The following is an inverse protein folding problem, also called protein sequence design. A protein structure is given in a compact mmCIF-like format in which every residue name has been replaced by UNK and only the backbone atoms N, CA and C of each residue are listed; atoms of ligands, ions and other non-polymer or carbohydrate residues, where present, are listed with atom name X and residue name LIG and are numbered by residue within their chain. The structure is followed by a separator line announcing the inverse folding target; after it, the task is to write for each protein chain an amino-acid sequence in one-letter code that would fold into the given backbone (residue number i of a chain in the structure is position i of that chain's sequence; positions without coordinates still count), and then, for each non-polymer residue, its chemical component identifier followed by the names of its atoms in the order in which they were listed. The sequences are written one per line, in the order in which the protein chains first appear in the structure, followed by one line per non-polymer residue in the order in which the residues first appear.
data_IF_349435359878
#
_entry.id   IF_349435359878
#
_cell.length_a   1.000
_cell.length_b   1.000
_cell.length_c   1.000
_cell.angle_alpha   90.00
_cell.angle_beta   90.00
_cell.angle_gamma   90.00
#
_symmetry.space_group_name_H-M   'P 1'
#
loop_
_entity.id
_entity.type
_entity.pdbx_description
1 polymer ?
#
# COMPACT_ATOMS: atom_id res chain seq x y z
N UNK A 1 35.05 71.56 -13.30
CA UNK A 1 35.89 70.53 -13.50
C UNK A 1 35.43 69.37 -12.48
N UNK A 2 34.41 68.71 -12.38
CA UNK A 2 33.84 67.84 -11.42
C UNK A 2 34.49 66.76 -11.35
N UNK A 3 35.43 66.77 -10.55
CA UNK A 3 36.53 65.56 -10.03
C UNK A 3 34.97 64.35 -9.06
N UNK A 4 34.75 63.57 -10.04
CA UNK A 4 34.02 62.26 -10.11
C UNK A 4 35.26 61.48 -8.69
N UNK A 5 34.81 60.91 -7.42
CA UNK A 5 35.99 60.31 -6.72
C UNK A 5 36.22 58.82 -7.68
N UNK A 6 37.32 58.29 -7.43
CA UNK A 6 37.81 57.79 -8.14
C UNK A 6 37.29 56.06 -7.77
N UNK A 7 36.65 55.44 -8.83
CA UNK A 7 35.47 54.47 -8.64
C UNK A 7 35.47 53.40 -7.67
N UNK A 8 37.11 52.96 -7.19
CA UNK A 8 37.61 52.35 -5.93
C UNK A 8 37.37 53.05 -4.69
N UNK A 9 36.97 53.90 -4.16
CA UNK A 9 36.74 54.64 -3.00
C UNK A 9 34.96 54.05 -2.75
N UNK A 10 34.34 54.47 -3.75
CA UNK A 10 32.66 54.88 -3.63
C UNK A 10 32.20 52.88 -3.29
N UNK A 11 33.26 52.13 -4.83
CA UNK A 11 32.97 50.90 -4.03
C UNK A 11 33.46 50.39 -2.66
N UNK A 12 34.36 50.68 -2.27
CA UNK A 12 35.18 50.05 -0.90
C UNK A 12 34.61 50.58 0.68
N UNK A 13 33.42 51.85 0.04
CA UNK A 13 32.99 52.63 1.43
C UNK A 13 31.27 51.74 1.23
N UNK A 14 30.97 51.51 -0.18
CA UNK A 14 29.70 50.26 -0.27
C UNK A 14 30.00 49.57 0.44
N UNK A 15 31.18 48.20 0.54
CA UNK A 15 31.70 47.16 0.95
C UNK A 15 31.70 47.14 2.26
N UNK A 16 31.69 48.42 3.38
CA UNK A 16 32.33 48.97 4.35
C UNK A 16 30.58 49.16 5.29
N UNK A 17 29.84 49.39 3.64
CA UNK A 17 28.32 49.99 4.72
C UNK A 17 27.55 48.60 5.58
N UNK A 18 26.96 49.25 7.05
CA UNK A 18 26.46 48.54 7.51
C UNK A 18 25.20 47.36 6.87
N UNK A 19 24.84 48.11 6.15
CA UNK A 19 23.51 47.67 5.25
C UNK A 19 23.94 46.50 4.40
N UNK A 20 25.48 46.89 3.70
CA UNK A 20 25.67 45.53 2.47
C UNK A 20 26.41 43.98 3.97
N UNK A 21 27.15 45.09 4.77
CA UNK A 21 27.49 43.52 6.06
C UNK A 21 26.50 43.19 6.32
N UNK A 22 25.28 43.53 6.54
CA UNK A 22 24.02 43.03 7.22
C UNK A 22 23.70 42.32 6.05
N UNK A 23 23.60 42.24 4.94
CA UNK A 23 23.10 41.52 4.01
C UNK A 23 23.90 40.25 3.57
N UNK A 24 25.28 40.50 3.88
CA UNK A 24 26.35 39.60 3.65
C UNK A 24 26.08 38.87 5.40
N UNK A 25 26.31 39.36 5.86
CA UNK A 25 26.18 37.92 7.43
C UNK A 25 24.61 37.55 7.42
N UNK A 26 23.45 38.33 7.01
CA UNK A 26 22.41 37.04 6.36
C UNK A 26 22.32 36.34 5.35
N UNK A 27 23.28 36.36 4.39
CA UNK A 27 23.58 35.26 2.86
C UNK A 27 24.66 34.77 3.25
N UNK A 28 25.49 33.93 4.11
CA UNK A 28 26.39 33.20 4.30
C UNK A 28 26.33 31.79 2.85
N UNK A 29 27.47 31.46 2.70
CA UNK A 29 27.45 30.10 2.06
C UNK A 29 26.52 30.12 0.94
N UNK A 30 25.96 31.17 0.69
CA UNK A 30 24.61 30.79 -0.50
C UNK A 30 23.43 30.64 0.22
N UNK A 31 23.45 31.01 1.33
CA UNK A 31 21.87 30.57 2.09
C UNK A 31 21.36 31.71 3.21
N UNK A 32 20.42 32.08 2.95
CA UNK A 32 20.20 33.47 3.75
C UNK A 32 19.68 32.26 5.57
N UNK A 33 20.21 33.24 6.73
CA UNK A 33 20.37 32.37 7.93
C UNK A 33 18.92 31.84 8.06
N UNK A 34 18.00 32.10 8.36
CA UNK A 34 16.09 32.00 8.25
C UNK A 34 16.10 30.57 7.49
N UNK A 35 16.54 30.28 6.55
CA UNK A 35 16.60 29.19 5.66
C UNK A 35 17.40 27.77 6.11
N UNK A 36 18.55 27.94 6.60
CA UNK A 36 19.73 27.32 6.70
C UNK A 36 19.29 26.11 7.55
N UNK A 37 18.41 26.57 8.42
CA UNK A 37 17.21 24.79 9.01
C UNK A 37 16.79 24.17 8.05
N UNK A 38 15.71 24.77 7.82
CA UNK A 38 15.13 24.20 6.49
C UNK A 38 16.33 23.47 5.65
N UNK A 39 16.98 23.90 4.95
CA UNK A 39 17.72 23.47 3.95
C UNK A 39 18.95 22.30 4.68
N UNK A 40 19.07 22.63 6.01
CA UNK A 40 19.59 21.16 6.56
C UNK A 40 18.72 20.17 6.53
N UNK A 41 17.61 20.20 7.24
CA UNK A 41 16.15 19.47 7.12
C UNK A 41 16.21 18.76 5.47
N UNK A 42 16.33 19.11 4.57
CA UNK A 42 15.92 18.82 3.06
C UNK A 42 17.26 18.07 2.93
N UNK A 43 18.13 18.05 3.16
CA UNK A 43 19.71 17.15 2.42
C UNK A 43 19.30 16.03 2.18
N UNK A 44 18.72 15.19 2.83
CA UNK A 44 18.25 13.97 2.23
C UNK A 44 17.41 13.32 1.38
N UNK A 45 16.82 14.95 0.94
CA UNK A 45 15.50 14.75 -0.45
C UNK A 45 16.22 15.12 -1.94
N UNK A 46 17.88 16.25 -1.84
CA UNK A 46 18.10 16.67 -2.54
C UNK A 46 18.50 15.58 -3.86
N UNK A 47 18.11 14.41 -4.33
CA UNK A 47 18.56 13.66 -4.86
C UNK A 47 17.40 13.04 -5.45
N UNK A 48 16.00 13.48 -4.72
CA UNK A 48 14.56 12.93 -4.67
C UNK A 48 14.02 13.27 -6.34
N UNK A 49 13.67 12.38 -7.12
CA UNK A 49 13.09 12.40 -8.21
C UNK A 49 12.14 11.80 -8.21
N UNK A 50 10.64 12.74 -9.35
CA UNK A 50 9.45 11.74 -9.26
C UNK A 50 9.25 10.67 -9.93
N UNK A 51 10.50 10.15 -10.25
CA UNK A 51 10.64 8.44 -11.00
C UNK A 51 11.20 7.66 -9.41
N UNK A 52 11.64 8.07 -8.36
CA UNK A 52 12.02 7.07 -7.50
C UNK A 52 10.85 6.39 -6.73
N UNK A 53 11.53 5.21 -6.20
CA UNK A 53 10.30 4.45 -5.59
C UNK A 53 9.24 5.27 -4.12
N UNK A 54 8.76 6.27 -4.47
CA UNK A 54 8.32 7.22 -3.43
C UNK A 54 7.54 5.93 -2.92
N UNK A 55 7.89 6.09 -1.54
CA UNK A 55 6.20 5.36 -0.78
C UNK A 55 5.89 6.94 -0.11
N UNK A 56 4.43 6.54 0.50
CA UNK A 56 3.83 7.43 1.29
C UNK A 56 4.94 7.79 2.72
N UNK A 57 5.88 7.51 3.25
CA UNK A 57 6.32 7.57 4.44
C UNK A 57 6.94 8.84 4.10
N UNK A 58 7.98 8.63 2.99
CA UNK A 58 9.14 9.32 2.35
C UNK A 58 8.45 10.74 2.23
N UNK A 59 7.03 10.73 1.40
CA UNK A 59 6.34 11.84 1.12
C UNK A 59 5.73 12.96 2.95
N UNK A 60 5.18 11.81 3.59
CA UNK A 60 4.96 12.56 4.81
C UNK A 60 5.91 12.88 5.63
N UNK A 61 7.15 11.98 5.47
CA UNK A 61 8.45 13.00 6.48
C UNK A 61 8.84 14.34 5.30
N UNK A 62 8.71 14.46 4.30
CA UNK A 62 9.17 15.59 3.34
C UNK A 62 8.33 16.60 3.47
N UNK A 63 6.83 16.49 4.09
CA UNK A 63 5.38 17.32 4.42
C UNK A 63 6.06 17.65 5.59
N UNK A 64 6.40 17.12 6.89
CA UNK A 64 6.22 17.64 8.03
C UNK A 64 7.76 18.21 7.95
N UNK A 65 8.75 18.68 7.30
CA UNK A 65 9.60 19.51 7.08
C UNK A 65 9.12 20.32 6.44
N UNK A 66 8.12 20.40 5.49
CA UNK A 66 7.86 21.83 4.08
C UNK A 66 6.91 22.64 4.77
N UNK A 67 5.52 21.66 5.41
CA UNK A 67 4.18 21.94 5.89
C UNK A 67 4.16 22.87 6.46
N UNK A 68 5.14 23.33 7.53
CA UNK A 68 5.06 24.56 8.66
C UNK A 68 5.13 25.92 7.43
N UNK A 69 5.96 25.82 6.43
CA UNK A 69 6.52 26.60 5.71
C UNK A 69 5.71 27.17 4.38
N UNK A 70 4.97 26.10 4.07
CA UNK A 70 3.80 26.33 3.48
C UNK A 70 2.68 27.12 4.00
N UNK A 71 2.20 26.43 4.96
CA UNK A 71 1.18 27.26 5.75
C UNK A 71 1.60 28.75 6.34
N UNK A 72 2.57 29.31 6.56
CA UNK A 72 3.00 30.66 6.98
C UNK A 72 3.21 31.67 5.70
N UNK A 73 3.24 31.17 4.53
CA UNK A 73 2.76 31.80 3.30
C UNK A 73 4.11 33.06 3.20
N UNK A 74 5.41 32.54 3.84
CA UNK A 74 6.50 33.38 4.05
C UNK A 74 7.56 33.12 2.18
N UNK A 75 8.55 34.21 2.12
CA UNK A 75 8.96 33.64 1.05
C UNK A 75 10.13 32.58 1.16
N UNK A 76 10.48 31.85 2.54
CA UNK A 76 11.29 31.00 2.83
C UNK A 76 11.53 29.92 1.80
N UNK A 77 10.50 29.22 0.88
CA UNK A 77 10.42 28.47 0.10
C UNK A 77 11.11 28.97 -1.58
N UNK A 78 10.53 30.11 -1.90
CA UNK A 78 11.07 30.70 -2.89
C UNK A 78 12.62 31.09 -2.79
N UNK A 79 13.12 31.59 -1.31
CA UNK A 79 14.76 31.96 -1.24
C UNK A 79 15.38 30.46 -1.27
N UNK A 80 15.01 29.66 -1.00
CA UNK A 80 15.48 27.78 -0.82
C UNK A 80 15.82 27.67 -1.96
N UNK A 81 14.97 27.75 -3.19
CA UNK A 81 14.28 27.33 -4.80
C UNK A 81 15.76 28.50 -5.19
N UNK A 82 15.93 29.74 -4.48
CA UNK A 82 17.07 30.37 -5.22
C UNK A 82 18.01 29.95 -5.07
N UNK A 83 18.87 29.80 -3.59
CA UNK A 83 19.77 29.35 -3.26
C UNK A 83 20.47 27.95 -3.81
N UNK A 84 19.22 26.68 -3.76
CA UNK A 84 19.37 25.15 -4.59
C UNK A 84 18.73 24.70 -4.80
N UNK A 85 18.38 24.84 -6.64
CA UNK A 85 17.76 24.19 -7.21
C UNK A 85 17.38 22.55 -7.33
N UNK A 86 18.05 21.70 -6.72
CA UNK A 86 18.19 20.74 -6.61
C UNK A 86 17.24 20.66 -6.10
N UNK A 87 16.44 21.27 -4.87
CA UNK A 87 15.16 20.65 -4.45
C UNK A 87 13.83 20.48 -4.90
N UNK A 88 13.97 21.50 -6.07
CA UNK A 88 12.59 21.45 -7.18
C UNK A 88 11.91 20.06 -7.36
N UNK A 89 12.33 19.07 -7.51
CA UNK A 89 11.66 17.86 -7.88
C UNK A 89 11.27 17.63 -5.97
N UNK A 90 11.72 17.79 -5.50
CA UNK A 90 11.36 17.29 -3.69
C UNK A 90 9.97 18.01 -3.53
N UNK A 91 10.08 19.30 -3.94
CA UNK A 91 9.25 20.53 -2.89
C UNK A 91 7.98 20.28 -4.49
N UNK A 92 8.42 20.37 -5.49
CA UNK A 92 7.29 19.70 -6.54
C UNK A 92 6.79 18.85 -6.14
N UNK A 93 6.89 17.55 -6.20
CA UNK A 93 6.50 16.77 -5.88
C UNK A 93 5.49 16.46 -4.21
N UNK A 94 6.01 17.11 -3.31
CA UNK A 94 5.26 17.10 -2.02
C UNK A 94 4.22 17.77 -2.31
N UNK A 95 3.82 19.26 -3.03
CA UNK A 95 3.12 20.13 -3.38
C UNK A 95 2.01 19.39 -4.29
N UNK A 96 2.53 18.27 -5.27
CA UNK A 96 1.46 18.02 -6.14
C UNK A 96 0.70 16.63 -5.11
N UNK A 97 1.44 15.59 -4.60
CA UNK A 97 1.02 15.03 -3.65
C UNK A 97 0.02 15.42 -2.41
N UNK A 98 -0.08 16.36 -1.75
CA UNK A 98 -0.71 16.82 -0.78
C UNK A 98 -1.77 18.22 -1.24
N UNK A 99 -1.85 18.44 -3.13
CA UNK A 99 -2.87 18.81 -3.49
C UNK A 99 -2.26 19.91 -3.37
N UNK A 100 -1.15 20.96 -2.96
CA UNK A 100 -1.00 22.93 -2.96
C UNK A 100 -0.58 23.16 -4.08
N UNK A 101 -1.85 23.62 -4.76
CA UNK A 101 -2.10 24.53 -6.36
C UNK A 101 -1.39 25.69 -5.58
N UNK A 102 -1.61 26.47 -4.79
CA UNK A 102 -0.75 27.72 -4.30
C UNK A 102 1.09 27.57 -4.89
N UNK A 103 1.44 26.80 -3.71
CA UNK A 103 2.53 26.05 -3.79
C UNK A 103 3.12 25.87 -5.34
N UNK A 104 2.69 24.93 -5.88
CA UNK A 104 2.95 25.04 -7.62
C UNK A 104 2.84 26.00 -8.64
N UNK A 105 2.32 26.92 -8.38
CA UNK A 105 1.58 28.41 -8.49
C UNK A 105 2.58 29.47 -8.64
N UNK A 106 2.85 29.82 -7.01
CA UNK A 106 3.56 30.69 -6.63
C UNK A 106 5.31 30.50 -7.43
N UNK A 107 5.61 29.44 -7.38
CA UNK A 107 6.88 28.95 -7.52
C UNK A 107 7.31 28.58 -9.40
N UNK A 108 6.12 28.72 -10.01
CA UNK A 108 7.17 27.92 -11.45
C UNK A 108 7.39 27.25 -11.24
N UNK A 109 6.66 25.71 -10.63
CA UNK A 109 7.57 24.52 -10.70
C UNK A 109 7.21 23.81 -12.02
N UNK A 110 6.82 24.12 -12.96
CA UNK A 110 6.29 23.46 -14.41
C UNK A 110 7.39 24.32 -15.10
N UNK A 111 8.40 23.86 -15.04
CA UNK A 111 9.84 23.97 -16.24
C UNK A 111 9.53 22.91 -17.28
N UNK A 112 10.18 22.57 -18.26
CA UNK A 112 10.64 21.48 -19.11
C UNK A 112 10.98 20.18 -18.05
N UNK A 113 11.88 20.30 -17.59
CA UNK A 113 12.85 19.16 -16.80
C UNK A 113 11.93 18.66 -15.81
N UNK A 114 10.62 19.11 -15.33
CA UNK A 114 9.50 18.63 -14.51
C UNK A 114 8.00 18.08 -15.35
N UNK A 115 8.13 18.55 -16.38
CA UNK A 115 6.93 18.02 -17.34
C UNK A 115 7.35 16.55 -17.63
N UNK A 116 8.63 15.91 -17.64
CA UNK A 116 9.05 14.46 -18.25
C UNK A 116 8.32 13.94 -16.87
N UNK A 117 8.36 14.25 -15.43
CA UNK A 117 7.78 13.77 -14.04
C UNK A 117 6.47 13.19 -14.32
N UNK A 118 6.02 12.11 -13.64
CA UNK A 118 4.79 11.43 -13.68
C UNK A 118 4.05 12.65 -12.70
N UNK A 119 4.18 13.80 -12.32
CA UNK A 119 3.57 14.19 -11.61
C UNK A 119 1.77 13.90 -11.96
N UNK A 120 1.13 13.68 -12.91
CA UNK A 120 -0.31 13.61 -12.70
C UNK A 120 -0.44 11.88 -11.85
N UNK A 121 0.58 11.28 -12.28
CA UNK A 121 0.17 9.99 -11.12
C UNK A 121 0.70 10.27 -10.00
N UNK A 122 1.57 10.77 -9.62
CA UNK A 122 1.73 11.27 -8.21
C UNK A 122 0.39 12.39 -7.61
N UNK A 123 -0.25 12.88 -8.38
CA UNK A 123 -1.45 13.79 -8.03
C UNK A 123 -2.03 12.75 -7.74
N UNK A 124 -2.67 11.69 -8.71
CA UNK A 124 -3.59 10.91 -8.70
C UNK A 124 -3.39 9.99 -7.19
N UNK A 125 -2.36 9.31 -6.73
CA UNK A 125 -1.91 9.23 -5.69
C UNK A 125 -2.32 9.41 -4.86
N UNK A 126 -2.25 10.73 -4.33
CA UNK A 126 -2.74 12.11 -3.43
C UNK A 126 -4.00 12.20 -3.33
N UNK A 127 -4.66 11.76 -4.39
CA UNK A 127 -6.09 12.30 -4.91
C UNK A 127 -6.64 13.32 -4.63
N UNK A 128 -5.67 14.32 -4.97
CA UNK A 128 -6.26 15.51 -5.54
C UNK A 128 -7.16 16.04 -6.77
N UNK A 129 -8.06 15.82 -6.89
CA UNK A 129 -8.41 15.99 -8.25
C UNK A 129 -8.62 17.61 -9.02
N UNK A 130 -8.47 18.74 -8.18
CA UNK A 130 -8.15 19.94 -8.21
C UNK A 130 -6.27 19.81 -8.81
N UNK A 131 -5.84 19.29 -8.59
CA UNK A 131 -4.68 18.73 -8.77
C UNK A 131 -4.22 18.83 -9.91
N UNK A 132 -4.85 17.50 -10.35
CA UNK A 132 -5.15 16.47 -11.38
C UNK A 132 -4.98 17.16 -12.66
N UNK A 133 -6.83 18.40 -12.42
CA UNK A 133 -7.09 19.02 -13.24
C UNK A 133 -5.88 20.23 -13.75
N UNK A 134 -5.49 21.13 -12.45
CA UNK A 134 -4.66 21.97 -12.66
C UNK A 134 -3.26 21.39 -13.28
N UNK A 135 -3.05 20.36 -13.18
CA UNK A 135 -1.38 19.44 -14.20
C UNK A 135 -2.08 19.23 -15.68
N UNK A 136 -3.24 18.87 -15.32
CA UNK A 136 -4.24 18.53 -16.95
C UNK A 136 -4.20 19.76 -17.90
N UNK A 137 -4.75 20.99 -17.35
CA UNK A 137 -4.86 21.90 -18.18
C UNK A 137 -3.41 22.89 -18.56
N UNK A 138 -2.73 22.53 -17.93
CA UNK A 138 -0.81 22.96 -17.90
C UNK A 138 -0.66 21.99 -19.30
N UNK A 139 -1.00 21.29 -19.48
CA UNK A 139 -0.88 20.14 -20.53
C UNK A 139 0.09 18.83 -19.91
N UNK A 140 0.59 18.50 -19.07
CA UNK A 140 1.60 18.04 -18.78
C UNK A 140 1.62 15.92 -19.31
N UNK A 141 2.65 16.14 -19.74
CA UNK A 141 2.63 14.49 -20.62
C UNK A 141 2.38 13.15 -19.84
N UNK A 142 2.95 13.86 -18.30
CA UNK A 142 3.19 12.88 -17.12
C UNK A 142 2.54 12.23 -16.44
N UNK A 143 1.54 11.19 -17.75
CA UNK A 143 0.36 10.60 -16.69
C UNK A 143 0.58 8.95 -18.01
N UNK A 144 0.64 8.03 -16.44
CA UNK A 144 0.77 6.67 -17.28
C UNK A 144 -0.40 5.70 -16.67
N UNK A 145 -0.19 5.07 -16.55
CA UNK A 145 -1.51 3.61 -16.14
C UNK A 145 -1.42 3.65 -14.71
N UNK A 146 -0.29 4.01 -13.88
CA UNK A 146 -0.26 4.43 -12.65
C UNK A 146 -1.33 5.17 -11.64
N UNK A 147 -1.29 6.48 -12.71
CA UNK A 147 -2.56 7.37 -12.24
C UNK A 147 -3.51 6.37 -11.58
N UNK A 148 -4.24 5.73 -12.79
CA UNK A 148 -5.68 5.29 -12.34
C UNK A 148 -5.89 4.32 -11.61
N UNK A 149 -4.51 3.64 -11.62
CA UNK A 149 -4.04 2.02 -10.94
C UNK A 149 -4.07 2.85 -9.47
N UNK A 150 -3.10 3.62 -9.24
CA UNK A 150 -2.91 4.26 -7.57
C UNK A 150 -4.59 4.75 -7.18
N UNK A 151 -4.94 5.96 -8.18
CA UNK A 151 -6.12 6.44 -7.77
C UNK A 151 -7.20 5.65 -7.39
N UNK A 152 -7.58 4.44 -7.80
CA UNK A 152 -8.76 3.27 -8.04
C UNK A 152 -8.26 2.45 -6.52
N UNK A 153 -6.68 2.03 -6.61
CA UNK A 153 -6.18 1.14 -5.42
C UNK A 153 -6.45 2.44 -3.60
N UNK A 154 -6.68 3.78 -3.64
CA UNK A 154 -7.11 4.34 -2.65
C UNK A 154 -8.10 4.45 -2.49
N UNK A 155 -9.11 4.27 -3.19
CA UNK A 155 -10.38 4.63 -3.48
C UNK A 155 -10.85 6.02 -3.69
N UNK A 156 -9.60 6.60 -4.57
CA UNK A 156 -9.90 8.34 -4.90
C UNK A 156 -10.54 8.12 -6.59
N UNK A 157 -12.13 8.03 -6.16
CA UNK A 157 -13.05 7.88 -6.67
C UNK A 157 -13.34 9.09 -8.36
N UNK A 158 -13.31 10.78 -7.42
CA UNK A 158 -13.12 11.67 -8.59
C UNK A 158 -11.89 11.86 -8.89
N UNK A 159 -10.91 11.75 -8.82
CA UNK A 159 -9.44 11.40 -9.81
C UNK A 159 -9.75 10.31 -10.80
N UNK A 160 -10.35 9.08 -10.06
CA UNK A 160 -10.31 7.79 -11.36
C UNK A 160 -11.36 8.45 -12.61
N UNK A 161 -12.58 9.03 -12.34
CA UNK A 161 -14.02 9.47 -12.74
C UNK A 161 -13.63 10.68 -13.99
N UNK A 162 -12.02 11.67 -13.16
CA UNK A 162 -11.62 12.54 -14.13
C UNK A 162 -11.13 12.00 -14.82
N UNK A 163 -9.72 11.43 -14.61
CA UNK A 163 -8.32 9.96 -15.89
C UNK A 163 -9.49 9.89 -16.35
N UNK A 164 -10.42 9.02 -16.38
CA UNK A 164 -11.47 7.97 -17.29
C UNK A 164 -12.19 8.76 -18.36
N UNK A 165 -12.17 10.20 -18.12
CA UNK A 165 -13.02 11.26 -19.11
C UNK A 165 -12.09 12.33 -19.79
N UNK A 166 -10.80 12.50 -19.37
CA UNK A 166 -10.28 13.45 -19.70
C UNK A 166 -8.34 12.58 -20.11
N UNK A 167 -8.64 11.89 -20.06
CA UNK A 167 -7.16 10.96 -20.12
C UNK A 167 -7.35 9.62 -20.93
N UNK A 168 -6.38 9.50 -21.85
CA UNK A 168 -6.04 8.21 -22.84
C UNK A 168 -5.31 7.12 -22.27
N UNK A 169 -4.60 7.72 -21.58
CA UNK A 169 -3.64 6.47 -21.52
C UNK A 169 -3.97 5.69 -20.65
N UNK A 170 -4.94 4.85 -19.94
CA UNK A 170 -5.91 4.11 -19.55
C UNK A 170 -5.49 3.61 -18.14
N UNK A 171 -5.75 2.35 -17.97
CA UNK A 171 -5.32 1.68 -16.35
C UNK A 171 -5.01 0.31 -17.22
N UNK A 172 -4.43 -0.79 -16.05
CA UNK A 172 -4.45 -1.84 -15.99
C UNK A 172 -5.26 -2.93 -14.88
N UNK A 173 -5.56 -4.05 -15.27
CA UNK A 173 -5.76 -4.90 -14.45
C UNK A 173 -5.56 -4.40 -12.68
N UNK A 174 -4.34 -3.84 -12.68
CA UNK A 174 -4.11 -3.94 -11.24
C UNK A 174 -4.71 -2.63 -10.78
N UNK A 175 -5.80 -1.97 -11.66
CA UNK A 175 -6.74 -1.15 -11.40
C UNK A 175 -8.09 -1.49 -10.02
N UNK A 176 -8.23 -2.63 -10.91
CA UNK A 176 -9.61 -3.42 -10.42
C UNK A 176 -9.39 -4.71 -9.33
N UNK A 177 -8.22 -5.16 -8.98
CA UNK A 177 -7.23 -6.20 -8.74
C UNK A 177 -7.07 -5.42 -7.12
N UNK A 178 -6.16 -3.76 -7.14
CA UNK A 178 -6.07 -3.65 -5.91
C UNK A 178 -7.25 -2.68 -5.56
N UNK A 179 -8.40 -2.65 -6.00
CA UNK A 179 -9.92 -1.66 -5.82
C UNK A 179 -10.51 -2.96 -5.10
N UNK A 180 -10.35 -4.13 -5.69
CA UNK A 180 -10.79 -5.52 -4.89
C UNK A 180 -10.48 -5.93 -3.66
N UNK A 181 -8.95 -5.86 -3.83
CA UNK A 181 -7.95 -6.03 -2.44
C UNK A 181 -8.39 -5.02 -0.94
N UNK A 182 -8.55 -3.54 -1.38
CA UNK A 182 -8.90 -2.79 -0.37
C UNK A 182 -10.56 -2.59 0.07
N UNK A 183 -11.51 -3.52 -0.48
CA UNK A 183 -12.57 -3.95 -0.27
C UNK A 183 -13.86 -2.24 -1.05
N UNK A 184 -13.05 -1.60 -2.02
CA UNK A 184 -13.78 -0.39 -2.66
C UNK A 184 -14.92 -1.06 -3.60
N UNK A 185 -15.89 -1.67 -2.84
CA UNK A 185 -16.90 -2.07 -3.98
C UNK A 185 -17.41 -0.92 -4.98
N UNK A 186 -17.86 -0.17 -5.25
CA UNK A 186 -18.05 1.41 -5.66
C UNK A 186 -17.59 1.40 -7.00
N UNK A 187 -15.75 1.17 -6.53
CA UNK A 187 -14.81 1.65 -7.72
C UNK A 187 -14.88 0.26 -8.53
N UNK A 188 -14.77 -0.72 -7.77
CA UNK A 188 -14.99 -1.91 -8.85
C UNK A 188 -15.83 -1.83 -9.86
N UNK A 189 -17.04 -1.86 -9.24
CA UNK A 189 -18.76 -1.40 -10.20
C UNK A 189 -18.44 -0.40 -11.00
N UNK A 190 -17.70 0.79 -10.35
CA UNK A 190 -17.03 2.05 -11.56
C UNK A 190 -16.22 1.11 -12.63
N UNK A 191 -15.34 0.63 -12.56
CA UNK A 191 -14.17 0.04 -13.26
C UNK A 191 -15.00 -1.00 -14.04
N UNK A 192 -15.70 -1.83 -13.73
CA UNK A 192 -16.23 -3.11 -14.29
C UNK A 192 -17.39 -2.09 -15.40
N UNK A 193 -18.00 -1.06 -15.21
CA UNK A 193 -18.82 -0.58 -16.35
C UNK A 193 -18.52 0.67 -16.95
N UNK A 194 -17.24 1.17 -16.51
CA UNK A 194 -16.38 2.25 -17.44
C UNK A 194 -15.27 1.96 -18.61
N UNK A 195 -14.54 0.46 -18.17
CA UNK A 195 -13.25 0.50 -18.30
C UNK A 195 -13.53 -1.15 -18.92
N UNK A 196 -12.27 -1.68 -19.50
CA UNK A 196 -12.65 -2.94 -20.49
C UNK A 196 -11.35 -3.76 -20.21
N UNK A 197 -10.28 -3.28 -19.52
CA UNK A 197 -9.18 -4.08 -19.10
C UNK A 197 -9.24 -5.37 -17.90
N UNK A 198 -10.73 -5.34 -16.86
CA UNK A 198 -10.81 -5.62 -16.49
C UNK A 198 -9.82 -6.44 -15.45
N UNK A 199 -10.10 -7.50 -14.88
CA UNK A 199 -9.38 -7.88 -13.54
C UNK A 199 -8.26 -9.57 -13.95
N UNK A 200 -7.84 -9.57 -12.36
CA UNK A 200 -7.12 -10.90 -12.98
C UNK A 200 -7.77 -11.66 -11.70
N UNK A 201 -7.52 -12.76 -11.73
CA UNK A 201 -7.64 -14.06 -10.00
C UNK A 201 -7.49 -13.29 -9.35
N UNK A 202 -6.47 -12.49 -9.13
CA UNK A 202 -5.92 -11.39 -7.73
C UNK A 202 -7.28 -10.82 -7.29
N UNK A 203 -7.58 -10.16 -7.83
CA UNK A 203 -8.98 -9.67 -7.71
C UNK A 203 -10.11 -10.43 -6.79
N UNK A 204 -10.23 -11.52 -6.93
CA UNK A 204 -11.12 -12.46 -6.10
C UNK A 204 -10.48 -12.82 -4.92
N UNK A 205 -8.96 -13.41 -5.26
CA UNK A 205 -8.27 -14.11 -4.19
C UNK A 205 -7.95 -12.97 -3.20
N UNK A 206 -7.80 -11.77 -3.48
CA UNK A 206 -7.23 -10.64 -2.77
C UNK A 206 -8.50 -10.03 -1.76
N UNK A 207 -9.73 -9.86 -2.38
CA UNK A 207 -10.60 -9.64 -1.99
C UNK A 207 -11.26 -10.46 -0.88
N UNK A 208 -11.61 -12.12 -0.82
CA UNK A 208 -11.71 -12.95 -0.39
C UNK A 208 -10.43 -12.91 0.82
N UNK A 209 -8.96 -13.20 0.71
CA UNK A 209 -8.26 -13.00 1.75
C UNK A 209 -8.49 -11.74 3.18
N UNK A 210 -8.89 -10.57 2.58
CA UNK A 210 -9.14 -9.43 3.44
C UNK A 210 -10.77 -9.66 3.59
N UNK A 211 -11.65 -10.39 3.28
CA UNK A 211 -12.66 -10.67 3.81
C UNK A 211 -13.96 -9.27 3.31
N UNK A 212 -13.65 -9.30 1.96
CA UNK A 212 -14.65 -8.07 1.47
C UNK A 212 -15.61 -9.61 0.49
N UNK A 213 -16.84 -9.69 1.44
CA UNK A 213 -17.42 -10.67 0.70
C UNK A 213 -18.28 -9.87 -0.31
N UNK A 214 -18.81 -8.69 -0.51
CA UNK A 214 -19.56 -8.37 -1.03
C UNK A 214 -18.84 -7.85 -2.66
N UNK A 215 -17.38 -7.60 -2.56
CA UNK A 215 -16.30 -7.58 -3.61
C UNK A 215 -16.55 -9.00 -4.32
N UNK A 216 -16.49 -10.21 -3.42
CA UNK A 216 -16.25 -11.43 -3.61
C UNK A 216 -17.90 -11.75 -4.48
N UNK A 217 -18.86 -11.40 -4.03
CA UNK A 217 -19.93 -11.86 -4.65
C UNK A 217 -20.18 -10.62 -6.24
N UNK A 218 -19.67 -9.42 -5.92
CA UNK A 218 -19.87 -9.16 -7.34
C UNK A 218 -18.87 -9.58 -8.62
N UNK A 219 -17.57 -9.64 -8.12
CA UNK A 219 -16.79 -10.35 -8.77
C UNK A 219 -17.56 -11.64 -9.43
N UNK A 220 -17.97 -12.48 -8.73
CA UNK A 220 -18.85 -14.36 -9.18
C UNK A 220 -19.79 -13.73 -10.23
N UNK A 221 -20.44 -12.57 -9.83
CA UNK A 221 -21.56 -12.47 -10.45
C UNK A 221 -21.27 -11.94 -11.66
N UNK A 222 -20.26 -10.83 -11.76
CA UNK A 222 -20.33 -10.08 -12.95
C UNK A 222 -18.89 -10.40 -13.99
N UNK A 223 -18.24 -11.20 -13.29
CA UNK A 223 -16.37 -11.43 -13.74
C UNK A 223 -16.35 -13.20 -14.36
N UNK A 224 -15.56 -13.41 -15.25
CA UNK A 224 -15.14 -14.32 -15.57
C UNK A 224 -13.99 -15.20 -15.12
N UNK A 225 -12.93 -14.31 -14.61
CA UNK A 225 -12.08 -14.85 -14.23
C UNK A 225 -11.57 -15.95 -13.19
N UNK A 226 -12.84 -15.53 -12.20
CA UNK A 226 -12.51 -16.92 -11.21
C UNK A 226 -11.78 -16.17 -9.85
N UNK A 227 -11.50 -17.79 -9.17
CA UNK A 227 -10.24 -17.00 -8.31
C UNK A 227 -9.41 -18.53 -8.28
N UNK A 228 -8.71 -18.76 -7.08
CA UNK A 228 -7.12 -19.72 -7.52
C UNK A 228 -7.88 -20.15 -5.99
N UNK A 229 -6.93 -21.60 -5.37
CA UNK A 229 -7.44 -21.95 -3.90
C UNK A 229 -6.98 -20.69 -2.77
N UNK A 230 -6.02 -19.87 -3.35
CA UNK A 230 -5.21 -18.98 -2.29
C UNK A 230 -6.85 -17.96 -1.85
N UNK A 231 -8.31 -17.83 -2.65
CA UNK A 231 -8.80 -17.21 -1.61
C UNK A 231 -9.52 -17.92 -0.73
N UNK A 232 -9.82 -19.37 -0.58
CA UNK A 232 -10.42 -20.23 0.46
C UNK A 232 -9.61 -20.67 1.39
N UNK A 233 -7.77 -20.57 1.25
CA UNK A 233 -6.72 -20.99 1.99
C UNK A 233 -6.50 -19.72 2.56
N UNK A 234 -6.34 -18.43 2.46
CA UNK A 234 -6.23 -17.02 3.03
C UNK A 234 -7.34 -17.13 3.56
N UNK A 235 -8.80 -16.89 3.36
CA UNK A 235 -9.81 -16.34 3.90
C UNK A 235 -10.08 -17.52 5.22
N UNK A 236 -9.26 -18.48 4.89
CA UNK A 236 -9.52 -19.47 6.33
C UNK A 236 -8.45 -19.15 6.77
N UNK A 237 -7.07 -19.02 6.71
CA UNK A 237 -6.27 -18.76 7.54
C UNK A 237 -6.51 -17.46 8.53
N UNK A 238 -7.33 -16.27 7.59
CA UNK A 238 -7.63 -14.90 8.55
C UNK A 238 -9.05 -15.25 9.22
N UNK A 239 -10.21 -16.35 8.99
CA UNK A 239 -11.40 -16.76 9.74
C UNK A 239 -12.22 -15.98 9.29
N UNK A 240 -12.63 -15.61 8.09
CA UNK A 240 -13.36 -15.22 7.08
C UNK A 240 -14.46 -16.21 7.05
N UNK A 241 -15.36 -16.63 7.87
CA UNK A 241 -16.19 -17.50 8.00
C UNK A 241 -17.17 -17.61 6.29
N UNK A 242 -17.91 -16.66 6.76
CA UNK A 242 -18.55 -15.98 5.28
C UNK A 242 -18.23 -15.93 4.00
N UNK A 243 -17.13 -15.55 3.74
CA UNK A 243 -16.90 -16.12 2.62
C UNK A 243 -15.81 -17.03 2.16
N UNK A 244 -15.55 -18.07 3.18
CA UNK A 244 -15.56 -19.15 3.40
C UNK A 244 -16.42 -20.06 2.54
N UNK A 245 -17.21 -20.13 3.35
CA UNK A 245 -19.09 -20.51 3.35
C UNK A 245 -19.28 -20.02 1.98
N UNK A 246 -19.46 -18.94 1.20
CA UNK A 246 -19.52 -17.95 -0.26
C UNK A 246 -18.59 -19.08 -1.44
N UNK A 247 -17.44 -19.27 -1.21
CA UNK A 247 -16.31 -19.97 -1.80
C UNK A 247 -17.10 -21.08 -2.07
N UNK A 248 -16.90 -21.82 -0.43
CA UNK A 248 -17.33 -23.34 -0.41
C UNK A 248 -18.90 -23.96 -1.75
N UNK A 249 -19.88 -22.78 -1.57
CA UNK A 249 -21.44 -23.20 -1.96
C UNK A 249 -21.27 -22.56 -3.45
N UNK A 250 -20.15 -21.82 -4.26
CA UNK A 250 -20.65 -21.00 -4.94
C UNK A 250 -19.30 -21.49 -6.08
N UNK A 251 -18.19 -21.79 -5.81
CA UNK A 251 -16.95 -22.02 -6.69
C UNK A 251 -16.59 -23.69 -6.34
N UNK A 252 -15.68 -24.14 -7.39
CA UNK A 252 -15.12 -25.03 -7.45
C UNK A 252 -13.57 -25.16 -7.59
N UNK A 253 -13.15 -24.12 -7.44
CA UNK A 253 -11.58 -24.35 -7.17
C UNK A 253 -10.98 -24.72 -6.12
N UNK A 254 -11.72 -24.33 -5.09
CA UNK A 254 -11.48 -25.73 -3.56
C UNK A 254 -10.57 -25.15 -2.73
N UNK A 255 -9.83 -25.76 -2.22
CA UNK A 255 -8.73 -24.77 -0.56
C UNK A 255 -7.52 -25.98 -0.92
N UNK A 256 -6.50 -25.81 -0.25
CA UNK A 256 -5.45 -27.36 -0.09
C UNK A 256 -5.23 -27.29 1.43
N UNK A 257 -4.61 -27.84 2.00
CA UNK A 257 -4.26 -28.60 3.33
C UNK A 257 -3.97 -27.03 3.68
N UNK A 258 -3.45 -25.89 3.34
CA UNK A 258 -3.18 -24.86 4.01
C UNK A 258 -4.25 -23.85 4.63
N UNK A 259 -5.35 -24.31 4.17
CA UNK A 259 -6.66 -23.86 4.76
C UNK A 259 -7.10 -24.14 6.22
N UNK A 260 -6.76 -25.34 6.63
CA UNK A 260 -6.90 -26.30 7.63
C UNK A 260 -5.68 -25.56 8.98
N UNK A 261 -4.60 -25.89 8.38
CA UNK A 261 -3.66 -25.19 8.83
C UNK A 261 -3.65 -24.26 9.30
N UNK A 262 -3.76 -22.98 8.31
CA UNK A 262 -3.58 -21.70 8.76
C UNK A 262 -4.80 -21.24 9.41
N UNK A 263 -5.96 -22.12 9.39
CA UNK A 263 -7.44 -21.68 10.52
C UNK A 263 -6.82 -22.37 11.54
N UNK A 264 -6.25 -23.50 11.70
CA UNK A 264 -5.77 -23.78 13.01
C UNK A 264 -4.70 -23.00 14.06
N UNK A 265 -3.84 -22.62 12.90
CA UNK A 265 -2.65 -21.39 13.10
C UNK A 265 -3.36 -19.97 13.85
N UNK A 266 -4.40 -19.42 13.13
CA UNK A 266 -5.38 -18.59 13.57
C UNK A 266 -6.45 -19.29 14.87
N UNK A 267 -6.30 -20.07 15.13
CA UNK A 267 -7.36 -20.38 16.31
C UNK A 267 -9.00 -19.73 15.78
N UNK A 268 -9.13 -20.37 14.87
CA UNK A 268 -10.33 -20.23 14.61
C UNK A 268 -11.11 -21.39 14.23
N UNK A 269 -11.19 -21.98 15.83
CA UNK A 269 -12.32 -23.22 16.19
C UNK A 269 -13.44 -23.69 14.89
N UNK A 270 -14.27 -22.71 14.86
CA UNK A 270 -15.29 -23.22 13.88
C UNK A 270 -15.34 -23.36 12.30
N UNK A 271 -14.13 -22.40 11.79
CA UNK A 271 -13.51 -22.70 10.45
C UNK A 271 -13.00 -24.29 10.59
N UNK A 272 -12.24 -24.29 11.74
CA UNK A 272 -11.44 -25.42 11.49
C UNK A 272 -12.84 -27.25 11.41
N UNK A 273 -13.60 -26.86 12.16
CA UNK A 273 -14.90 -27.73 12.33
C UNK A 273 -15.13 -27.85 10.75
N UNK A 274 -15.88 -26.10 10.15
CA UNK A 274 -16.51 -26.90 8.74
C UNK A 274 -15.42 -27.17 7.69
N UNK A 275 -14.15 -26.64 7.92
CA UNK A 275 -13.10 -27.57 7.01
C UNK A 275 -13.16 -29.19 7.08
N UNK A 276 -13.36 -29.45 8.34
CA UNK A 276 -13.15 -30.65 8.44
C UNK A 276 -13.89 -31.54 8.18
N UNK A 277 -15.53 -31.08 8.11
CA UNK A 277 -16.26 -31.82 7.58
C UNK A 277 -17.11 -31.59 6.23
N UNK A 278 -16.58 -30.48 5.95
CA UNK A 278 -16.95 -30.28 4.98
C UNK A 278 -16.21 -29.97 3.56
N UNK A 279 -14.97 -30.32 3.56
CA UNK A 279 -13.43 -30.63 2.88
C UNK A 279 -12.61 -31.64 3.00
N UNK A 280 -12.17 -32.53 1.91
CA UNK A 280 -11.41 -33.65 1.96
C UNK A 280 -9.74 -33.19 1.77
N UNK A 281 -9.39 -32.19 1.89
CA UNK A 281 -7.97 -32.04 1.36
C UNK A 281 -7.29 -32.37 3.28
N UNK A 282 -8.13 -31.98 3.90
CA UNK A 282 -7.49 -32.31 5.62
C UNK A 282 -6.55 -31.48 5.79
N UNK A 283 -5.05 -31.89 6.81
CA UNK A 283 -3.92 -31.45 7.18
C UNK A 283 -3.26 -31.33 7.16
N UNK A 284 -1.89 -31.01 7.54
CA UNK A 284 -0.67 -31.43 7.71
C UNK A 284 -0.25 -31.44 9.24
N UNK A 285 1.08 -31.73 9.74
CA UNK A 285 1.39 -30.93 10.65
C UNK A 285 1.47 -30.04 11.33
N UNK A 286 1.12 -29.37 10.35
CA UNK A 286 1.65 -27.63 10.95
C UNK A 286 0.44 -27.27 11.90
N UNK A 287 -1.31 -27.91 10.70
CA UNK A 287 -2.20 -27.37 12.02
C UNK A 287 -2.11 -27.49 13.45
N UNK A 288 -2.00 -29.21 13.93
CA UNK A 288 -1.26 -29.17 15.18
C UNK A 288 -0.24 -28.39 15.81
N UNK A 289 1.17 -28.32 15.13
CA UNK A 289 2.29 -27.64 15.50
C UNK A 289 2.22 -26.04 15.91
N UNK A 290 1.59 -25.92 14.87
CA UNK A 290 1.08 -23.64 15.03
C UNK A 290 -0.25 -23.82 16.12
N UNK A 291 -0.80 -24.55 16.35
CA UNK A 291 -2.11 -24.76 17.30
C UNK A 291 -1.63 -24.57 18.37
N UNK A 292 -0.40 -25.21 18.98
CA UNK A 292 0.33 -25.61 20.16
C UNK A 292 1.35 -24.26 20.68
N UNK A 293 1.86 -23.94 19.30
CA UNK A 293 2.72 -22.51 19.42
C UNK A 293 1.81 -21.32 19.58
N UNK A 294 0.82 -21.41 19.39
CA UNK A 294 -0.15 -20.02 19.53
C UNK A 294 -1.03 -20.55 20.55
N UNK A 295 -1.00 -21.06 21.69
CA UNK A 295 -1.99 -21.49 22.33
C UNK A 295 -3.80 -21.71 22.21
N UNK A 296 -3.61 -22.43 21.24
CA UNK A 296 -4.91 -22.71 20.84
C UNK A 296 -5.77 -24.20 21.22
N UNK A 297 -5.92 -24.44 22.40
CA UNK A 297 -5.85 -25.28 23.06
C UNK A 297 -7.21 -26.22 22.63
N UNK A 298 -8.35 -25.42 22.41
CA UNK A 298 -9.94 -25.88 21.49
C UNK A 298 -9.63 -26.63 20.20
N UNK A 299 -8.57 -25.85 19.85
CA UNK A 299 -8.54 -26.23 18.32
C UNK A 299 -7.65 -27.91 18.52
N UNK A 300 -6.23 -27.42 18.96
CA UNK A 300 -5.91 -28.61 19.58
C UNK A 300 -6.63 -29.79 20.07
N UNK A 301 -7.62 -29.90 20.88
CA UNK A 301 -8.45 -30.50 21.58
C UNK A 301 -9.47 -31.55 20.12
N UNK A 302 -9.18 -30.30 19.55
CA UNK A 302 -10.55 -30.76 18.65
C UNK A 302 -9.82 -31.65 17.05
N UNK A 303 -8.64 -30.92 16.60
CA UNK A 303 -7.58 -31.80 15.67
C UNK A 303 -6.65 -33.30 16.82
N UNK A 304 -7.05 -33.58 18.29
CA UNK A 304 -6.95 -34.98 18.82
C UNK A 304 -7.72 -35.95 18.86
N UNK A 305 -8.96 -34.96 18.27
CA UNK A 305 -9.88 -36.42 18.70
C UNK A 305 -10.53 -36.64 17.01
N UNK A 306 -10.06 -35.79 16.06
CA UNK A 306 -10.78 -35.74 14.34
C UNK A 306 -9.39 -35.94 13.62
N UNK A 307 -8.73 -35.72 13.38
CA UNK A 307 -7.41 -35.95 12.88
C UNK A 307 -6.64 -37.02 13.21
N UNK A 308 -5.19 -37.62 11.93
CA UNK A 308 -4.77 -38.62 12.34
C UNK A 308 -2.91 -38.23 12.30
N UNK A 309 -2.78 -36.72 11.51
CA UNK A 309 -1.62 -36.49 11.21
C UNK A 309 -0.38 -36.07 12.76
N UNK A 310 -1.34 -35.29 13.83
CA UNK A 310 -0.71 -35.02 15.23
C UNK A 310 0.04 -34.21 14.83
N UNK A 311 1.15 -33.93 16.30
CA UNK A 311 2.02 -32.88 16.10
C UNK A 311 3.30 -33.57 16.00
N UNK A 312 4.45 -32.87 15.56
CA UNK A 312 6.00 -33.36 15.10
C UNK A 312 6.64 -33.81 16.32
N UNK A 313 7.50 -34.31 16.25
CA UNK A 313 8.39 -34.99 17.52
C UNK A 313 8.45 -34.15 18.24
N UNK A 314 9.34 -32.94 17.67
CA UNK A 314 9.73 -31.45 18.51
C UNK A 314 8.85 -30.72 19.04
N UNK A 315 7.67 -30.72 18.94
CA UNK A 315 6.02 -30.14 19.34
C UNK A 315 5.55 -30.72 20.59
N UNK A 316 5.97 -32.26 20.50
CA UNK A 316 4.90 -33.20 21.64
C UNK A 316 4.92 -33.22 22.82
N UNK A 317 6.24 -32.18 23.47
CA UNK A 317 6.28 -32.03 24.45
C UNK A 317 5.27 -30.66 25.32
N UNK A 318 5.20 -30.17 24.22
CA UNK A 318 4.30 -28.52 24.74
C UNK A 318 2.61 -29.21 24.98
N UNK A 319 2.98 -30.51 24.54
CA UNK A 319 1.24 -30.57 24.76
C UNK A 319 1.02 -30.53 26.10
N UNK A 320 0.64 -29.63 26.94
CA UNK A 320 0.74 -29.45 28.25
C UNK A 320 -0.41 -29.94 28.97
N UNK A 321 -1.67 -30.64 28.61
CA UNK A 321 -2.30 -31.62 29.15
C UNK A 321 -2.51 -33.14 28.46
N UNK A 322 -1.65 -33.71 29.90
CA UNK A 322 -1.23 -35.36 30.03
C UNK A 322 -2.17 -35.72 29.24
N UNK A 323 -3.38 -35.75 29.96
CA UNK A 323 -4.64 -36.59 29.62
C UNK A 323 -4.83 -36.05 27.63
N UNK A 324 -4.82 -34.97 27.65
CA UNK A 324 -5.04 -34.63 25.82
C UNK A 324 -3.94 -35.16 25.13
N UNK A 325 -2.94 -35.76 25.56
CA UNK A 325 -1.64 -35.91 24.88
C UNK A 325 -1.81 -38.07 25.13
N UNK A 326 -2.70 -38.42 25.96
CA UNK A 326 -2.98 -39.96 25.89
C UNK A 326 -3.88 -40.20 25.13
N UNK A 327 -4.94 -39.07 25.44
CA UNK A 327 -5.84 -39.25 24.34
C UNK A 327 -5.90 -39.31 22.73
N UNK A 328 -4.91 -38.23 22.58
CA UNK A 328 -4.44 -38.39 21.23
C UNK A 328 -3.49 -39.55 21.14
N UNK A 329 -2.84 -40.22 21.53
CA UNK A 329 -2.24 -41.05 21.23
C UNK A 329 -2.82 -42.40 20.87
N UNK A 330 -3.74 -42.51 22.00
CA UNK A 330 -4.85 -43.72 21.86
C UNK A 330 -5.76 -43.51 20.74
N UNK A 331 -6.42 -42.21 20.31
CA UNK A 331 -7.17 -42.06 18.69
C UNK A 331 -6.09 -42.50 17.99
N UNK A 332 -4.73 -42.16 17.67
CA UNK A 332 -3.88 -42.22 17.02
C UNK A 332 -3.49 -43.56 16.60
N UNK A 333 -3.82 -44.41 17.64
CA UNK A 333 -3.59 -45.83 17.45
C UNK A 333 -4.44 -46.84 16.64
N UNK A 334 -5.66 -46.49 17.59
CA UNK A 334 -7.47 -46.88 16.60
C UNK A 334 -7.24 -46.14 15.02
N UNK A 335 -7.00 -45.56 15.09
CA UNK A 335 -7.36 -44.62 13.92
C UNK A 335 -5.98 -45.71 12.59
N UNK A 336 -4.91 -45.44 13.22
CA UNK A 336 -3.89 -46.72 12.66
C UNK A 336 -4.63 -47.95 12.66
N UNK A 337 -4.62 -48.94 13.61
CA UNK A 337 -5.32 -49.92 13.38
C UNK A 337 -6.59 -50.31 12.41
N UNK A 338 -7.28 -49.08 12.18
CA UNK A 338 -8.88 -49.13 11.28
C UNK A 338 -7.88 -49.13 10.27
N UNK A 339 -6.78 -48.55 9.72
CA UNK A 339 -5.95 -47.89 8.32
C UNK A 339 -5.79 -49.79 8.17
N UNK A 340 -5.12 -50.13 8.94
CA UNK A 340 -4.35 -51.10 8.48
C UNK A 340 -5.19 -52.54 8.20
N UNK A 341 -6.22 -52.44 8.87
CA UNK A 341 -7.26 -53.08 8.46
C UNK A 341 -8.09 -53.79 7.29
N UNK A 342 -7.88 -52.75 7.03
CA UNK A 342 -9.25 -52.02 5.63
C UNK A 342 -7.98 -52.69 4.04
N UNK A 343 -6.69 -53.36 4.25
CA UNK A 343 -6.43 -54.11 3.11
C UNK A 343 -5.98 -55.49 2.93
N UNK A 344 -7.07 -56.12 3.80
CA UNK A 344 -7.54 -57.52 4.12
C UNK A 344 -9.06 -57.71 3.66
N UNK A 345 -9.47 -56.91 2.43
CA UNK A 345 -10.73 -58.01 1.69
C UNK A 345 -10.48 -57.79 0.41
#
# INVERSE_FOLDING_TARGET
MALFPPRQAAAADVLRSQDLMGCIWVYQHGLYASIRGLHRSLRPFRRWTASSSIDDAAMHSLDAVLGPYYANKDDSVARLLACDSSLRHAIASDAVFFGRIDVMAAHSLDDDDLRTAALVDLAARGGHVSMVSFLHDQGHPGCTTAALDMAAARNHFEVVAFLTTHRSEGATAAAMDDAAACGHLHMVQYLHMHRTEGCTTRAMDAAATNGHLDVVHFLHDHRAEGCTTLAMDNAAHRGHVDVVHFLHTHRHEGCTTDALDGAAAGGHLDMVRFLHFHRVEGCTTAAFDSALLNDHGDVVRFLATHRREGPTAAMRPLVADQNLYRAMEASLAEQRRHASGGLKS
#
